data_IF_372987815210
#
_entry.id   IF_372987815210
#
_cell.length_a   1.000
_cell.length_b   1.000
_cell.length_c   1.000
_cell.angle_alpha   90.00
_cell.angle_beta   90.00
_cell.angle_gamma   90.00
#
_symmetry.space_group_name_H-M   'P 1'
#
loop_
_entity.id
_entity.type
_entity.pdbx_description
1 polymer ?
#
# COMPACT_ATOMS: atom_id res chain seq x y z
N UNK A 1 48.60 13.41 25.82
CA UNK A 1 47.09 14.20 26.40
C UNK A 1 46.11 12.72 26.12
N UNK A 2 46.08 11.63 26.55
CA UNK A 2 44.89 10.99 26.55
C UNK A 2 43.73 11.32 27.06
N UNK A 3 42.51 11.60 26.61
CA UNK A 3 41.24 11.83 27.00
C UNK A 3 40.61 10.28 27.13
N UNK A 4 40.29 9.49 27.99
CA UNK A 4 39.51 8.35 28.19
C UNK A 4 38.24 9.06 28.50
N UNK A 5 36.79 8.65 27.05
CA UNK A 5 36.03 9.09 27.77
C UNK A 5 35.05 7.81 27.73
N UNK A 6 34.63 7.68 29.32
CA UNK A 6 33.64 6.41 29.54
C UNK A 6 32.10 6.68 29.55
N UNK A 7 31.86 5.98 28.64
CA UNK A 7 30.16 6.42 28.46
C UNK A 7 29.07 4.98 29.66
N UNK A 8 28.68 5.41 30.16
CA UNK A 8 28.01 5.23 31.12
C UNK A 8 26.87 3.94 30.90
N UNK A 9 27.09 2.69 31.35
CA UNK A 9 26.13 1.20 30.70
C UNK A 9 24.58 1.94 31.23
N UNK A 10 24.02 2.39 30.19
CA UNK A 10 22.53 2.10 30.71
C UNK A 10 21.48 1.67 29.89
N UNK A 11 21.57 0.66 30.56
CA UNK A 11 20.51 -0.84 30.80
C UNK A 11 18.76 0.31 29.93
N UNK A 12 18.82 -0.04 28.73
CA UNK A 12 16.84 -0.23 28.15
C UNK A 12 17.08 -1.22 27.32
N UNK A 13 16.25 -2.04 26.99
CA UNK A 13 15.62 -3.38 26.51
C UNK A 13 15.20 -3.05 24.69
N UNK A 14 16.57 -2.80 24.25
CA UNK A 14 16.80 -2.69 22.65
C UNK A 14 16.47 -3.86 22.52
N UNK A 15 15.14 -4.15 22.23
CA UNK A 15 15.11 -5.17 21.18
C UNK A 15 15.63 -5.79 20.02
N UNK A 16 16.63 -6.40 19.74
CA UNK A 16 17.67 -6.32 18.66
C UNK A 16 16.52 -7.35 18.11
N UNK A 17 15.30 -6.71 17.02
CA UNK A 17 14.92 -7.29 16.03
C UNK A 17 15.62 -7.49 14.55
N UNK A 18 16.85 -7.50 14.66
CA UNK A 18 17.85 -8.26 13.53
C UNK A 18 16.80 -9.79 13.83
N UNK A 19 16.26 -9.61 12.89
CA UNK A 19 15.74 -11.69 12.53
C UNK A 19 16.87 -11.94 11.52
N UNK A 20 17.55 -12.69 11.78
CA UNK A 20 18.51 -13.46 11.46
C UNK A 20 17.58 -14.55 9.90
N UNK A 21 18.33 -14.02 8.56
CA UNK A 21 17.98 -14.55 7.04
C UNK A 21 17.55 -16.13 7.06
N UNK A 22 18.74 -16.94 7.99
CA UNK A 22 18.01 -18.11 8.16
C UNK A 22 17.10 -18.61 8.59
N UNK A 23 16.20 -17.93 9.39
CA UNK A 23 14.83 -18.29 9.81
C UNK A 23 13.83 -18.26 8.47
N UNK A 24 14.57 -18.13 7.85
CA UNK A 24 13.35 -18.11 6.08
C UNK A 24 13.49 -19.18 5.33
N UNK A 25 13.98 -20.51 5.66
CA UNK A 25 14.39 -21.54 4.77
C UNK A 25 13.92 -22.99 5.74
N UNK A 26 13.33 -22.73 6.66
CA UNK A 26 12.97 -24.22 7.31
C UNK A 26 11.61 -24.73 7.11
N UNK A 27 11.75 -25.84 6.29
CA UNK A 27 10.61 -26.54 5.76
C UNK A 27 9.02 -26.52 6.98
N UNK A 28 8.22 -26.79 6.99
CA UNK A 28 7.48 -26.88 8.31
C UNK A 28 7.51 -28.34 7.99
N UNK A 29 7.58 -28.69 9.61
CA UNK A 29 7.63 -30.75 9.80
C UNK A 29 6.64 -31.39 9.37
N UNK A 30 7.07 -32.82 8.96
CA UNK A 30 5.70 -33.38 8.00
C UNK A 30 5.07 -33.42 9.20
N UNK A 31 3.42 -32.80 8.89
CA UNK A 31 2.79 -33.45 9.44
C UNK A 31 2.22 -34.92 9.54
N UNK A 32 2.33 -35.35 10.73
CA UNK A 32 2.05 -37.08 11.93
C UNK A 32 0.78 -36.82 10.91
N UNK A 33 0.46 -38.16 10.18
CA UNK A 33 -0.82 -38.33 9.71
C UNK A 33 -1.28 -39.40 11.29
N UNK A 34 -2.24 -38.51 11.98
CA UNK A 34 -3.13 -39.16 12.67
C UNK A 34 -4.35 -39.94 12.45
N UNK A 35 -4.85 -41.19 12.81
CA UNK A 35 -5.80 -41.69 12.49
C UNK A 35 -7.04 -40.84 12.41
N UNK A 36 -7.82 -41.22 11.52
CA UNK A 36 -8.94 -40.75 11.23
C UNK A 36 -10.18 -41.15 12.27
N UNK A 37 -10.48 -40.64 13.47
CA UNK A 37 -11.52 -41.14 14.40
C UNK A 37 -12.50 -40.34 13.93
N UNK A 38 -13.51 -41.15 13.22
CA UNK A 38 -14.99 -40.22 12.80
C UNK A 38 -15.83 -40.80 13.54
N UNK A 39 -15.73 -39.28 14.53
CA UNK A 39 -16.65 -38.75 15.53
C UNK A 39 -17.30 -37.59 14.99
N UNK A 40 -18.23 -37.37 15.11
CA UNK A 40 -19.25 -35.77 14.70
C UNK A 40 -18.23 -34.69 14.71
N UNK A 41 -18.28 -34.20 13.80
CA UNK A 41 -17.14 -33.14 13.61
C UNK A 41 -17.77 -31.74 14.70
N UNK A 42 -17.06 -31.36 15.52
CA UNK A 42 -17.06 -29.92 16.73
C UNK A 42 -17.11 -28.99 15.61
N UNK A 43 -18.12 -28.65 15.18
CA UNK A 43 -18.39 -27.14 14.91
C UNK A 43 -17.13 -26.09 15.48
N UNK A 44 -16.52 -25.78 14.93
CA UNK A 44 -15.38 -24.59 14.82
C UNK A 44 -16.24 -23.57 15.67
N UNK A 45 -15.68 -23.26 17.12
CA UNK A 45 -16.60 -21.88 17.45
C UNK A 45 -16.38 -20.60 16.53
N UNK A 46 -17.80 -20.09 16.43
CA UNK A 46 -17.81 -18.75 15.33
C UNK A 46 -16.58 -17.94 16.00
N UNK A 47 -15.29 -17.80 15.36
CA UNK A 47 -14.82 -16.76 16.44
C UNK A 47 -15.56 -15.12 16.18
N UNK A 48 -16.03 -14.90 17.19
CA UNK A 48 -16.10 -13.17 17.01
C UNK A 48 -15.06 -12.40 16.47
N UNK A 49 -15.23 -12.29 15.29
CA UNK A 49 -14.22 -10.87 14.54
C UNK A 49 -13.64 -10.00 15.85
N UNK A 50 -12.93 -10.09 16.92
CA UNK A 50 -12.59 -9.08 17.72
C UNK A 50 -12.59 -7.63 17.25
N UNK A 51 -13.60 -6.74 17.45
CA UNK A 51 -13.35 -5.66 16.77
C UNK A 51 -12.17 -4.91 16.66
N UNK A 52 -11.31 -4.31 16.03
CA UNK A 52 -9.69 -3.70 16.23
C UNK A 52 -10.28 -2.40 17.61
N UNK A 53 -10.06 -2.43 18.14
CA UNK A 53 -9.43 -1.51 19.11
C UNK A 53 -9.67 0.02 18.57
N UNK A 54 -9.85 0.52 18.71
CA UNK A 54 -10.75 2.27 18.15
C UNK A 54 -8.93 2.88 18.45
N UNK A 55 -8.69 2.88 19.84
CA UNK A 55 -7.14 3.23 19.80
C UNK A 55 -6.07 2.39 19.48
N UNK A 56 -6.00 1.76 19.14
CA UNK A 56 -4.92 1.17 18.58
C UNK A 56 -5.10 1.27 16.90
N UNK A 57 -6.27 1.47 16.37
CA UNK A 57 -6.40 2.50 14.90
C UNK A 57 -5.93 3.90 15.27
N UNK A 58 -6.32 4.72 16.09
CA UNK A 58 -6.06 6.19 15.98
C UNK A 58 -4.59 6.07 16.21
N UNK A 59 -3.65 5.49 16.94
CA UNK A 59 -2.38 5.23 17.01
C UNK A 59 -1.65 5.20 15.65
N UNK A 60 -2.51 4.33 15.17
CA UNK A 60 -1.15 3.72 13.81
C UNK A 60 -1.83 5.17 12.83
N UNK A 61 -3.05 5.66 12.46
CA UNK A 61 -3.36 6.98 12.05
C UNK A 61 -2.26 8.08 12.15
N UNK A 62 -2.01 8.45 13.47
CA UNK A 62 -1.77 9.54 14.17
C UNK A 62 0.03 9.16 13.47
N UNK A 63 0.30 7.79 13.56
CA UNK A 63 1.80 7.88 13.34
C UNK A 63 2.35 7.82 11.74
N UNK A 64 0.97 7.16 10.80
CA UNK A 64 1.14 7.58 9.71
C UNK A 64 1.01 9.12 9.16
N UNK A 65 0.24 10.21 9.77
CA UNK A 65 0.53 11.53 10.01
C UNK A 65 1.61 12.19 10.13
N UNK A 66 2.18 11.56 11.01
CA UNK A 66 3.65 12.00 11.73
C UNK A 66 4.79 11.87 10.25
N UNK A 67 4.55 10.72 10.41
CA UNK A 67 5.54 10.18 8.79
C UNK A 67 5.40 11.03 8.05
N UNK A 68 4.33 10.90 7.50
CA UNK A 68 3.82 11.62 6.02
C UNK A 68 4.16 13.11 6.27
N UNK A 69 4.93 14.13 7.78
CA UNK A 69 4.98 14.98 7.45
C UNK A 69 6.45 15.61 7.62
N UNK A 70 6.65 14.54 8.36
CA UNK A 70 8.48 14.40 8.32
C UNK A 70 9.12 14.34 6.92
N UNK A 71 8.43 13.23 6.18
CA UNK A 71 9.06 12.92 5.16
C UNK A 71 8.76 14.78 3.97
N UNK A 72 7.49 14.97 3.98
CA UNK A 72 7.47 16.57 3.55
C UNK A 72 8.65 17.79 3.88
N UNK A 73 8.92 17.61 5.07
CA UNK A 73 10.14 18.68 5.36
C UNK A 73 11.20 18.02 5.18
N UNK A 74 11.80 16.64 4.92
CA UNK A 74 13.08 15.80 4.19
C UNK A 74 13.22 16.38 2.76
N UNK A 75 11.97 16.32 2.28
CA UNK A 75 12.01 16.46 1.01
C UNK A 75 12.02 17.81 0.67
N UNK A 76 11.41 18.64 1.35
CA UNK A 76 11.96 20.01 0.73
C UNK A 76 13.41 21.05 1.27
N UNK A 77 14.19 19.73 1.85
CA UNK A 77 15.56 19.94 1.86
C UNK A 77 16.50 19.21 0.87
N UNK A 78 15.70 18.89 -0.12
CA UNK A 78 16.74 17.23 -1.06
C UNK A 78 16.87 19.10 -2.18
N UNK A 79 18.41 18.33 -2.60
CA UNK A 79 18.95 19.21 -4.06
C UNK A 79 17.73 18.11 -5.49
N UNK A 80 17.88 18.94 -6.11
CA UNK A 80 17.47 18.42 -7.51
C UNK A 80 17.54 17.30 -7.91
N UNK A 81 19.42 16.43 -7.39
CA UNK A 81 19.66 15.59 -8.01
C UNK A 81 19.28 14.48 -7.43
N UNK A 82 19.45 14.37 -5.41
CA UNK A 82 18.98 13.57 -4.55
C UNK A 82 17.36 13.51 -4.44
N UNK A 83 16.76 14.14 -5.65
CA UNK A 83 15.34 14.15 -5.81
C UNK A 83 15.33 12.97 -6.89
N UNK A 84 15.94 13.02 -7.88
CA UNK A 84 15.97 12.04 -8.91
C UNK A 84 17.22 10.84 -8.67
N UNK A 85 17.54 10.75 -7.50
CA UNK A 85 18.38 9.38 -7.03
C UNK A 85 17.33 8.62 -6.23
N UNK A 86 16.90 9.43 -5.43
CA UNK A 86 15.37 9.02 -4.94
C UNK A 86 14.69 8.17 -5.93
N UNK A 87 14.25 8.95 -6.71
CA UNK A 87 13.19 8.75 -7.46
C UNK A 87 13.41 7.63 -7.91
N UNK A 88 14.64 7.58 -8.79
CA UNK A 88 15.32 6.32 -9.04
C UNK A 88 14.88 4.52 -8.35
N UNK A 89 15.84 5.24 -7.03
CA UNK A 89 15.74 4.29 -5.85
C UNK A 89 14.61 3.54 -5.61
N UNK A 90 13.48 4.59 -5.21
CA UNK A 90 12.21 3.98 -5.16
C UNK A 90 11.63 3.32 -6.59
N UNK A 91 11.59 3.29 -7.81
CA UNK A 91 11.61 2.73 -8.88
C UNK A 91 12.03 1.36 -8.78
N UNK A 92 13.40 0.98 -8.59
CA UNK A 92 14.22 -0.28 -8.31
C UNK A 92 13.28 -0.81 -7.26
N UNK A 93 13.42 -0.60 -6.36
CA UNK A 93 12.57 -1.13 -5.08
C UNK A 93 11.27 -1.85 -5.10
N UNK A 94 10.47 -0.69 -6.31
CA UNK A 94 9.01 -0.95 -6.39
C UNK A 94 8.94 -2.57 -7.91
N UNK A 95 9.77 -2.40 -8.74
CA UNK A 95 10.12 -2.78 -9.82
C UNK A 95 10.97 -4.74 -9.16
N UNK A 96 11.77 -4.83 -8.42
CA UNK A 96 12.01 -5.56 -7.26
C UNK A 96 10.87 -6.21 -6.21
N UNK A 97 9.56 -5.41 -5.86
CA UNK A 97 8.59 -6.11 -5.46
C UNK A 97 7.74 -6.72 -5.96
N UNK A 98 8.02 -5.93 -7.53
CA UNK A 98 6.74 -6.44 -8.45
C UNK A 98 7.68 -7.83 -9.03
N UNK A 99 8.37 -8.11 -9.71
CA UNK A 99 9.10 -9.07 -9.89
C UNK A 99 9.09 -10.18 -8.92
N UNK A 100 9.36 -9.80 -6.94
CA UNK A 100 9.19 -10.80 -6.10
C UNK A 100 7.31 -11.26 -6.43
N UNK A 101 6.67 -10.48 -6.15
CA UNK A 101 5.09 -10.60 -6.35
C UNK A 101 5.19 -11.95 -7.38
N UNK A 102 6.05 -11.91 -8.22
CA UNK A 102 5.36 -12.97 -10.22
C UNK A 102 5.17 -12.19 -11.19
N UNK A 103 5.07 -10.81 -10.96
CA UNK A 103 4.79 -9.97 -12.48
C UNK A 103 5.93 -9.97 -13.21
N UNK A 104 5.51 -10.38 -14.63
CA UNK A 104 6.65 -10.50 -15.55
C UNK A 104 7.11 -9.14 -15.80
N UNK A 105 8.42 -9.05 -16.30
CA UNK A 105 8.93 -7.57 -16.45
C UNK A 105 8.65 -7.07 -17.47
N UNK A 106 7.50 -7.78 -18.37
CA UNK A 106 6.65 -6.90 -19.55
C UNK A 106 5.91 -6.24 -18.83
N UNK A 107 5.12 -6.57 -17.48
CA UNK A 107 3.85 -6.17 -16.84
C UNK A 107 4.44 -5.11 -16.08
N UNK A 108 5.79 -4.52 -15.68
CA UNK A 108 6.32 -3.39 -14.92
C UNK A 108 6.95 -1.95 -16.00
N UNK A 109 6.09 -1.08 -15.37
CA UNK A 109 7.04 -0.02 -15.98
C UNK A 109 8.15 0.70 -15.37
N UNK A 110 8.96 0.48 -16.18
CA UNK A 110 10.36 0.65 -15.76
C UNK A 110 10.83 2.02 -14.59
N UNK A 111 9.71 3.27 -15.66
CA UNK A 111 9.90 4.53 -14.92
C UNK A 111 9.48 4.24 -13.76
N UNK A 112 8.63 4.26 -13.53
CA UNK A 112 7.96 4.14 -12.33
C UNK A 112 7.83 2.63 -11.08
N UNK A 113 8.09 1.94 -11.70
CA UNK A 113 8.14 0.38 -10.87
C UNK A 113 6.85 0.02 -10.37
N UNK A 114 5.95 1.05 -11.18
CA UNK A 114 4.59 -0.17 -11.13
C UNK A 114 4.41 -1.28 -11.82
N UNK A 115 3.43 -2.23 -11.23
CA UNK A 115 2.79 -2.63 -12.04
C UNK A 115 1.51 -2.45 -13.37
N UNK A 116 2.13 -3.10 -14.50
CA UNK A 116 1.04 -2.67 -15.27
C UNK A 116 -0.15 -4.19 -15.67
N UNK A 117 -0.08 -5.11 -15.02
CA UNK A 117 -0.65 -6.17 -14.61
C UNK A 117 -2.25 -5.85 -15.55
N UNK A 118 -3.06 -6.61 -15.52
CA UNK A 118 -4.40 -7.00 -15.82
C UNK A 118 -4.75 -6.64 -14.69
N UNK A 119 -4.77 -7.61 -13.40
CA UNK A 119 -4.92 -7.50 -11.94
C UNK A 119 -4.98 -6.17 -11.14
N UNK A 120 -3.66 -5.30 -11.35
CA UNK A 120 -3.23 -4.17 -10.88
C UNK A 120 -3.94 -3.03 -11.67
N UNK A 121 -3.91 -3.43 -13.28
CA UNK A 121 -5.54 -2.25 -13.42
C UNK A 121 -6.85 -2.63 -13.02
N UNK A 122 -7.36 -3.71 -12.40
CA UNK A 122 -8.92 -4.08 -12.12
C UNK A 122 -8.96 -3.46 -10.50
N UNK A 123 -7.67 -3.38 -9.91
CA UNK A 123 -7.25 -2.83 -8.50
C UNK A 123 -7.33 -1.25 -8.47
N UNK A 124 -6.79 -0.86 -9.31
CA UNK A 124 -6.73 0.65 -9.38
C UNK A 124 -8.86 1.25 -9.62
N UNK A 125 -8.82 0.55 -10.84
CA UNK A 125 -10.14 1.11 -11.01
C UNK A 125 -11.07 0.79 -9.79
N UNK A 126 -11.35 -0.70 -9.11
CA UNK A 126 -11.94 -0.58 -7.89
C UNK A 126 -12.04 0.38 -6.59
N UNK A 127 -10.21 0.37 -6.56
CA UNK A 127 -9.87 1.57 -5.36
C UNK A 127 -10.40 3.35 -6.25
N UNK A 128 -10.91 3.43 -7.12
CA UNK A 128 -11.48 4.77 -7.74
C UNK A 128 -13.23 4.36 -7.56
N UNK A 129 -13.39 3.63 -7.80
CA UNK A 129 -15.14 2.83 -7.59
C UNK A 129 -15.64 3.16 -6.03
N UNK A 130 -14.70 2.57 -5.02
CA UNK A 130 -14.51 2.13 -3.92
C UNK A 130 -14.42 4.09 -3.15
N UNK A 131 -13.29 4.89 -3.63
CA UNK A 131 -13.72 6.22 -3.52
C UNK A 131 -14.61 7.13 -4.08
N UNK A 132 -15.15 7.26 -5.04
CA UNK A 132 -16.13 7.30 -5.42
C UNK A 132 -17.74 7.30 -4.38
N UNK A 133 -17.62 5.86 -3.93
CA UNK A 133 -18.81 5.71 -3.00
C UNK A 133 -18.16 6.33 -1.49
N UNK A 134 -17.25 7.14 -1.75
CA UNK A 134 -17.63 7.80 0.16
C UNK A 134 -18.28 9.21 -0.04
N UNK A 135 -18.52 9.27 1.48
CA UNK A 135 -18.92 10.61 1.69
C UNK A 135 -17.81 11.93 0.91
N UNK A 136 -17.99 12.72 0.38
CA UNK A 136 -17.24 14.01 0.24
C UNK A 136 -16.22 13.61 -1.12
N UNK A 137 -16.80 12.99 -1.73
CA UNK A 137 -16.37 12.75 -3.82
C UNK A 137 -17.51 14.02 -4.33
N UNK A 138 -16.90 13.90 -5.12
CA UNK A 138 -17.05 15.75 -5.95
C UNK A 138 -16.12 15.87 -6.86
N UNK A 139 -16.42 17.37 -7.51
CA UNK A 139 -15.82 17.61 -9.04
C UNK A 139 -14.60 17.46 -8.90
N UNK A 140 -13.88 17.58 -7.88
CA UNK A 140 -12.77 18.30 -7.14
C UNK A 140 -11.64 17.00 -7.46
N UNK A 141 -11.98 15.87 -7.48
CA UNK A 141 -11.90 14.33 -7.45
C UNK A 141 -11.75 14.06 -8.94
N UNK A 142 -12.07 14.85 -10.24
CA UNK A 142 -11.95 14.15 -11.49
C UNK A 142 -10.91 14.31 -12.26
N UNK A 143 -10.08 15.81 -12.02
CA UNK A 143 -8.52 16.12 -12.49
C UNK A 143 -7.91 14.97 -12.38
N UNK A 144 -8.15 13.94 -11.14
CA UNK A 144 -7.34 12.87 -10.93
C UNK A 144 -7.55 11.42 -11.34
N UNK A 145 -9.12 11.09 -11.58
CA UNK A 145 -9.13 10.12 -12.24
C UNK A 145 -9.02 10.40 -13.96
N UNK A 146 -8.84 11.33 -13.74
CA UNK A 146 -8.67 11.52 -15.91
C UNK A 146 -7.61 11.49 -15.77
N UNK A 147 -6.79 11.99 -14.87
CA UNK A 147 -4.99 11.35 -15.38
C UNK A 147 -4.91 9.66 -15.08
N UNK A 148 -5.51 9.24 -14.33
CA UNK A 148 -5.38 7.84 -13.84
C UNK A 148 -6.12 6.89 -15.19
N UNK A 149 -6.91 7.84 -15.57
CA UNK A 149 -7.52 7.00 -17.30
C UNK A 149 -6.38 7.03 -18.15
N UNK A 150 -5.82 8.39 -18.17
CA UNK A 150 -5.25 8.51 -19.17
C UNK A 150 -4.01 7.72 -19.19
N UNK A 151 -3.15 7.57 -18.00
CA UNK A 151 -2.04 6.97 -17.69
C UNK A 151 -2.31 5.50 -18.23
N UNK A 152 -3.10 4.72 -17.89
CA UNK A 152 -3.45 3.42 -17.89
C UNK A 152 -3.86 3.42 -20.36
N UNK A 153 -5.04 4.26 -20.44
CA UNK A 153 -5.01 4.26 -21.51
C UNK A 153 -3.53 4.52 -22.61
N UNK A 154 -2.88 4.77 -22.57
CA UNK A 154 -1.44 5.14 -22.79
C UNK A 154 -0.87 4.09 -22.73
N UNK A 155 -0.56 3.25 -22.17
CA UNK A 155 0.57 2.32 -21.75
C UNK A 155 -0.33 0.55 -22.07
N UNK A 156 -1.74 0.77 -21.50
CA UNK A 156 -2.33 -0.69 -21.53
C UNK A 156 -3.69 -0.26 -22.04
N UNK A 157 -4.20 0.10 -23.21
CA UNK A 157 -5.23 0.55 -24.20
C UNK A 157 -6.11 -0.64 -24.37
N UNK A 158 -5.60 -2.08 -24.45
CA UNK A 158 -6.17 -3.17 -24.62
C UNK A 158 -7.08 -3.14 -22.92
N UNK A 159 -6.74 -2.59 -21.91
CA UNK A 159 -7.84 -2.53 -20.49
C UNK A 159 -8.61 -1.72 -20.75
N UNK A 160 -7.91 -0.37 -21.01
CA UNK A 160 -8.94 0.97 -20.87
C UNK A 160 -9.51 1.37 -21.93
N UNK A 161 -9.59 0.65 -23.61
CA UNK A 161 -10.25 0.96 -24.21
C UNK A 161 -11.95 0.41 -24.26
N UNK A 162 -12.99 1.69 -24.28
CA UNK A 162 -14.42 1.47 -23.86
C UNK A 162 -14.80 1.56 -22.52
N UNK A 163 -13.82 1.06 -21.49
CA UNK A 163 -14.26 0.73 -19.92
C UNK A 163 -14.65 2.51 -19.20
N UNK A 164 -16.09 2.29 -18.78
CA UNK A 164 -15.97 3.33 -17.73
C UNK A 164 -15.58 2.58 -16.26
N UNK A 165 -14.60 3.47 -15.86
CA UNK A 165 -14.26 3.45 -14.71
C UNK A 165 -15.08 3.40 -13.62
N UNK A 166 -16.21 4.40 -13.82
CA UNK A 166 -17.30 4.62 -12.67
C UNK A 166 -18.56 4.05 -13.19
N UNK A 167 -18.37 3.19 -14.16
CA UNK A 167 -19.76 2.32 -14.22
C UNK A 167 -20.16 1.19 -13.65
N UNK A 168 -21.82 1.08 -12.93
CA UNK A 168 -21.71 0.95 -11.72
C UNK A 168 -22.29 1.93 -10.82
N UNK A 169 -22.47 3.32 -11.34
CA UNK A 169 -22.59 4.24 -11.16
C UNK A 169 -23.65 5.11 -11.66
N UNK A 170 -24.79 4.50 -12.05
CA UNK A 170 -25.88 5.65 -13.01
C UNK A 170 -27.51 4.87 -12.55
N UNK A 171 -27.49 5.12 -11.17
CA UNK A 171 -28.43 5.08 -10.63
C UNK A 171 -28.84 5.50 -9.20
N UNK A 172 -28.92 6.91 -8.83
CA UNK A 172 -29.62 7.30 -7.84
C UNK A 172 -28.85 8.62 -6.70
N UNK A 173 -28.45 8.92 -7.49
CA UNK A 173 -28.40 10.26 -6.60
C UNK A 173 -27.73 11.96 -7.00
N UNK A 174 -28.32 12.44 -7.24
CA UNK A 174 -27.54 13.79 -8.07
C UNK A 174 -26.77 14.55 -7.39
N UNK A 175 -26.04 14.43 -7.79
CA UNK A 175 -24.08 14.82 -7.26
C UNK A 175 -24.72 16.22 -6.86
N UNK A 176 -25.02 16.62 -5.74
CA UNK A 176 -24.99 17.98 -4.95
C UNK A 176 -23.66 18.89 -5.50
N UNK A 177 -23.54 19.60 -6.39
CA UNK A 177 -22.36 20.18 -7.27
C UNK A 177 -21.68 21.28 -5.31
N UNK A 178 -20.96 20.81 -5.16
CA UNK A 178 -20.46 21.45 -4.42
C UNK A 178 -18.91 21.78 -4.89
N UNK A 179 -19.11 22.73 -5.34
CA UNK A 179 -17.76 23.27 -6.14
C UNK A 179 -16.49 23.53 -5.37
N UNK A 180 -15.47 23.12 -5.82
CA UNK A 180 -14.05 23.05 -5.15
C UNK A 180 -13.96 24.18 -4.86
N UNK A 181 -14.03 24.57 -3.50
CA UNK A 181 -13.65 26.03 -3.25
C UNK A 181 -12.05 25.68 -2.93
N UNK A 182 -11.51 27.21 -3.93
CA UNK A 182 -10.22 27.10 -3.93
C UNK A 182 -9.29 26.77 -2.30
N UNK A 183 -8.20 26.45 -2.57
CA UNK A 183 -7.21 26.42 -1.20
C UNK A 183 -7.08 28.54 -0.95
N UNK A 184 -7.27 28.64 0.41
CA UNK A 184 -6.95 29.82 0.51
C UNK A 184 -6.37 29.86 1.66
#
# INVERSE_FOLDING_TARGET
MSIQLELPVGTRNQTDVIRDLSDYGKPPPPRAERPHASGPTPQPPRRSVAQPDSRALRRIAAARIRAGALYREERAKLTPEQIADRMTSLADARIALCVAQGNSLDDIDPSSGYSLSRESYERVRQSWRNQAKQPGWNECYRPDLEKAIAFWSERRPEFAEGDDWLDGRAAGQPVRLLRCRPPG
#
